data_IF_546655467804
#
_entry.id   IF_546655467804
#
_cell.length_a   1.000
_cell.length_b   1.000
_cell.length_c   1.000
_cell.angle_alpha   90.00
_cell.angle_beta   90.00
_cell.angle_gamma   90.00
#
_symmetry.space_group_name_H-M   'P 1'
#
loop_
_entity.id
_entity.type
_entity.pdbx_description
1 polymer ?
#
# COMPACT_ATOMS: atom_id res chain seq x y z
N UNK A 1 -25.23 19.88 -1.75
CA UNK A 1 -23.64 19.92 -2.71
C UNK A 1 -23.27 18.84 -3.70
N UNK A 2 -24.08 19.59 -4.82
CA UNK A 2 -24.57 18.54 -6.18
C UNK A 2 -22.89 18.75 -7.15
N UNK A 3 -21.91 17.56 -6.84
CA UNK A 3 -20.81 17.68 -7.48
C UNK A 3 -21.33 16.25 -8.73
N UNK A 4 -21.16 16.63 -9.75
CA UNK A 4 -21.56 14.95 -10.63
C UNK A 4 -19.90 14.13 -10.59
N UNK A 5 -19.94 13.26 -9.56
CA UNK A 5 -18.90 12.60 -9.52
C UNK A 5 -19.04 11.33 -9.75
N UNK A 6 -19.07 11.12 -11.57
CA UNK A 6 -18.62 10.29 -11.76
C UNK A 6 -17.08 9.25 -11.70
N UNK A 7 -16.99 8.67 -11.56
CA UNK A 7 -16.24 7.30 -11.59
C UNK A 7 -16.77 6.04 -12.00
N UNK A 8 -15.20 5.82 -12.90
CA UNK A 8 -14.89 4.99 -13.98
C UNK A 8 -14.08 3.90 -12.81
N UNK A 9 -14.56 2.41 -13.19
CA UNK A 9 -13.89 1.77 -12.25
C UNK A 9 -13.06 1.03 -13.71
N UNK A 10 -12.11 0.87 -13.81
CA UNK A 10 -11.28 0.51 -15.26
C UNK A 10 -10.73 -1.26 -14.73
N UNK A 11 -10.60 -2.40 -15.49
CA UNK A 11 -9.60 -3.39 -14.61
C UNK A 11 -10.11 -3.89 -13.32
N UNK A 12 -11.60 -3.71 -12.85
CA UNK A 12 -11.93 -4.11 -11.59
C UNK A 12 -11.90 -5.71 -11.81
N UNK A 13 -11.51 -6.15 -10.33
CA UNK A 13 -11.27 -7.98 -10.30
C UNK A 13 -11.60 -7.70 -8.66
N UNK A 14 -12.86 -8.22 -8.08
CA UNK A 14 -13.39 -9.01 -7.47
C UNK A 14 -13.50 -10.68 -7.42
N UNK A 15 -13.48 -11.23 -6.77
CA UNK A 15 -13.94 -12.23 -6.17
C UNK A 15 -14.50 -12.50 -4.96
N UNK A 16 -16.12 -13.53 -4.95
CA UNK A 16 -17.06 -13.91 -4.49
C UNK A 16 -17.05 -15.61 -4.54
N UNK A 17 -17.34 -15.81 -2.86
CA UNK A 17 -18.47 -17.11 -2.74
C UNK A 17 -19.52 -16.83 -3.41
N UNK A 18 -20.32 -17.94 -2.61
CA UNK A 18 -21.99 -17.52 -2.89
C UNK A 18 -22.43 -17.00 -1.62
N UNK A 19 -21.66 -17.29 -0.65
CA UNK A 19 -22.31 -16.40 0.41
C UNK A 19 -22.27 -14.45 0.23
N UNK A 20 -21.09 -14.14 -0.14
CA UNK A 20 -20.91 -12.86 -0.86
C UNK A 20 -21.88 -12.51 -1.44
N UNK A 21 -22.06 -13.26 -2.58
CA UNK A 21 -23.09 -12.40 -3.36
C UNK A 21 -24.13 -12.32 -2.88
N UNK A 22 -24.62 -13.25 -2.13
CA UNK A 22 -26.27 -13.09 -1.57
C UNK A 22 -25.92 -11.97 -0.41
N UNK A 23 -25.09 -11.49 0.21
CA UNK A 23 -24.91 -10.23 1.52
C UNK A 23 -24.69 -9.38 0.34
N UNK A 24 -24.11 -9.04 -0.81
CA UNK A 24 -23.85 -7.88 -1.62
C UNK A 24 -25.62 -7.82 -1.95
N UNK A 25 -26.06 -8.77 -2.76
CA UNK A 25 -27.93 -8.25 -2.42
C UNK A 25 -28.52 -8.10 -1.52
N UNK A 26 -28.47 -8.40 -0.17
CA UNK A 26 -28.78 -7.96 0.94
C UNK A 26 -28.42 -6.73 1.09
N UNK A 27 -27.11 -6.16 1.02
CA UNK A 27 -26.24 -5.06 1.16
C UNK A 27 -27.23 -3.72 0.42
N UNK A 28 -27.15 -4.14 -0.80
CA UNK A 28 -27.45 -3.14 -1.84
C UNK A 28 -29.49 -3.05 -1.84
N UNK A 29 -30.52 -3.92 -1.77
CA UNK A 29 -31.43 -3.70 -0.68
C UNK A 29 -31.61 -3.14 0.12
N UNK A 30 -30.78 -3.73 1.20
CA UNK A 30 -30.77 -2.37 2.55
C UNK A 30 -30.95 -0.41 2.42
N UNK A 31 -29.59 -0.55 0.71
CA UNK A 31 -29.23 0.58 0.45
C UNK A 31 -30.66 1.20 0.06
N UNK A 32 -31.33 0.82 -0.31
CA UNK A 32 -32.77 0.86 -1.06
C UNK A 32 -32.59 1.10 -2.62
N UNK A 33 -31.92 0.22 -3.47
CA UNK A 33 -31.92 0.22 -4.95
C UNK A 33 -32.81 -1.15 -4.81
N UNK A 34 -33.82 -0.61 -6.21
CA UNK A 34 -34.56 -1.28 -7.02
C UNK A 34 -33.57 -2.86 -7.52
N UNK A 35 -33.40 -4.03 -7.54
CA UNK A 35 -32.46 -5.12 -8.43
C UNK A 35 -33.30 -5.87 -9.11
N UNK A 36 -32.92 -5.99 -10.23
CA UNK A 36 -32.82 -7.46 -10.88
C UNK A 36 -31.93 -8.51 -11.18
N UNK A 37 -31.85 -9.59 -11.16
CA UNK A 37 -30.79 -10.71 -11.20
C UNK A 37 -30.99 -11.58 -12.14
N UNK A 38 -30.36 -11.98 -13.02
CA UNK A 38 -30.36 -13.38 -13.76
C UNK A 38 -28.73 -13.95 -13.51
N UNK A 39 -29.23 -15.81 -13.96
CA UNK A 39 -28.26 -16.20 -13.81
C UNK A 39 -28.43 -17.39 -14.91
N UNK A 40 -27.66 -17.57 -15.83
CA UNK A 40 -27.12 -18.77 -16.48
C UNK A 40 -25.91 -19.46 -16.21
N UNK A 41 -25.59 -20.28 -16.97
CA UNK A 41 -24.26 -21.41 -17.16
C UNK A 41 -22.91 -21.03 -16.78
N UNK A 42 -22.64 -19.18 -17.47
CA UNK A 42 -21.39 -19.06 -17.28
C UNK A 42 -21.53 -17.53 -16.21
N UNK A 43 -22.67 -17.08 -16.21
CA UNK A 43 -22.42 -15.79 -16.05
C UNK A 43 -23.90 -15.19 -14.82
N UNK A 44 -23.63 -14.85 -14.00
CA UNK A 44 -24.53 -13.86 -12.68
C UNK A 44 -24.71 -12.65 -13.24
N UNK A 45 -25.75 -12.28 -13.06
CA UNK A 45 -25.72 -10.76 -13.73
C UNK A 45 -26.99 -9.83 -12.62
N UNK A 46 -26.33 -9.21 -11.82
CA UNK A 46 -27.25 -8.10 -10.89
C UNK A 46 -27.38 -6.49 -11.83
N UNK A 47 -27.82 -6.04 -11.93
CA UNK A 47 -28.70 -4.98 -12.44
C UNK A 47 -29.39 -4.37 -11.46
N UNK A 48 -28.92 -3.00 -11.38
CA UNK A 48 -28.66 -2.00 -10.33
C UNK A 48 -29.35 -0.96 -10.99
N UNK A 49 -30.47 -0.42 -10.31
CA UNK A 49 -31.32 0.77 -10.86
C UNK A 49 -30.82 1.91 -9.88
N UNK A 50 -30.12 2.89 -10.87
CA UNK A 50 -29.25 4.19 -10.23
C UNK A 50 -30.29 5.24 -10.63
N UNK A 51 -31.44 5.58 -10.03
CA UNK A 51 -31.88 6.65 -11.09
C UNK A 51 -32.83 5.86 -12.24
N UNK A 52 -32.55 7.03 -12.88
CA UNK A 52 -32.84 6.78 -15.04
C UNK A 52 -31.89 6.13 -15.22
N UNK A 53 -30.44 5.16 -15.08
CA UNK A 53 -29.83 4.43 -15.51
C UNK A 53 -29.90 2.77 -14.46
N UNK A 54 -29.64 2.03 -15.12
CA UNK A 54 -28.96 0.40 -14.94
C UNK A 54 -27.97 0.19 -15.21
N UNK A 55 -27.37 0.06 -13.85
CA UNK A 55 -25.79 -0.65 -13.77
C UNK A 55 -26.12 -1.95 -14.14
N UNK A 56 -25.23 -2.56 -14.84
CA UNK A 56 -25.28 -4.32 -14.83
C UNK A 56 -23.98 -5.10 -14.14
N UNK A 57 -23.56 -5.28 -13.15
CA UNK A 57 -22.82 -6.28 -12.86
C UNK A 57 -22.70 -7.77 -12.99
N UNK A 58 -21.89 -8.03 -13.89
CA UNK A 58 -21.84 -9.24 -14.78
C UNK A 58 -20.56 -9.96 -14.25
N UNK A 59 -20.82 -10.80 -13.24
CA UNK A 59 -20.61 -11.70 -12.36
C UNK A 59 -19.76 -13.54 -13.53
N UNK A 60 -18.44 -13.87 -13.68
CA UNK A 60 -18.27 -14.95 -14.36
C UNK A 60 -18.67 -15.94 -13.14
N UNK A 61 -18.92 -17.20 -13.65
CA UNK A 61 -18.87 -18.42 -12.97
C UNK A 61 -17.34 -18.62 -12.75
N UNK A 62 -17.01 -18.96 -11.87
CA UNK A 62 -15.34 -19.95 -11.75
C UNK A 62 -15.90 -21.35 -10.66
N UNK A 63 -14.68 -21.92 -10.45
CA UNK A 63 -15.23 -23.68 -9.91
C UNK A 63 -15.70 -23.42 -8.79
N UNK A 64 -15.18 -23.05 -7.43
CA UNK A 64 -15.00 -22.34 -6.53
C UNK A 64 -16.29 -20.61 -6.05
N UNK A 65 -16.89 -20.54 -7.42
CA UNK A 65 -17.52 -19.12 -6.75
C UNK A 65 -17.87 -18.21 -8.07
N UNK A 66 -17.51 -17.22 -7.94
CA UNK A 66 -18.11 -15.81 -9.20
C UNK A 66 -16.74 -14.96 -8.96
N UNK A 67 -16.66 -14.19 -10.13
CA UNK A 67 -15.29 -13.49 -9.78
C UNK A 67 -16.12 -11.94 -11.03
N UNK A 68 -16.15 -11.38 -10.42
CA UNK A 68 -16.58 -9.91 -11.13
C UNK A 68 -15.28 -9.23 -11.79
N UNK A 69 -15.72 -8.80 -13.04
CA UNK A 69 -14.86 -8.53 -14.23
C UNK A 69 -15.33 -7.11 -15.05
N UNK A 70 -14.09 -6.23 -15.11
CA UNK A 70 -14.09 -5.38 -16.35
C UNK A 70 -14.45 -3.88 -16.16
N UNK A 71 -14.89 -2.91 -16.75
CA UNK A 71 -15.03 -1.65 -16.78
C UNK A 71 -16.57 -1.31 -16.17
N UNK A 72 -16.49 -0.23 -15.08
CA UNK A 72 -17.78 0.17 -14.60
C UNK A 72 -18.17 1.45 -14.79
N UNK A 73 -18.75 2.64 -15.19
CA UNK A 73 -19.00 3.70 -14.42
C UNK A 73 -20.28 4.04 -13.98
N UNK A 74 -20.06 4.53 -12.87
CA UNK A 74 -20.81 4.72 -12.34
C UNK A 74 -21.15 6.12 -11.64
N UNK A 75 -22.54 6.81 -11.65
CA UNK A 75 -22.86 7.99 -11.42
C UNK A 75 -23.32 8.22 -10.37
N UNK A 76 -23.74 7.59 -9.59
CA UNK A 76 -24.75 7.19 -7.97
C UNK A 76 -23.69 7.17 -7.21
N UNK A 77 -23.39 8.51 -6.28
CA UNK A 77 -22.45 8.86 -5.35
C UNK A 77 -22.36 7.12 -3.87
N UNK A 78 -23.43 6.97 -3.89
CA UNK A 78 -23.82 5.92 -2.88
C UNK A 78 -23.34 4.58 -3.46
N UNK A 79 -23.37 4.29 -4.41
CA UNK A 79 -23.25 3.13 -5.58
C UNK A 79 -21.78 3.12 -5.36
N UNK A 80 -21.21 4.01 -5.57
CA UNK A 80 -19.49 4.24 -6.07
C UNK A 80 -18.93 4.22 -4.39
N UNK A 81 -19.49 4.58 -4.00
CA UNK A 81 -18.69 4.64 -1.98
C UNK A 81 -19.11 3.31 -2.19
N UNK A 82 -20.05 2.21 -1.87
CA UNK A 82 -20.29 0.99 -1.92
C UNK A 82 -19.24 0.04 -2.49
N UNK A 83 -18.97 0.33 -4.09
CA UNK A 83 -18.18 -0.43 -4.92
C UNK A 83 -16.48 -0.48 -4.60
N UNK A 84 -16.41 0.67 -3.62
CA UNK A 84 -14.82 1.16 -2.98
C UNK A 84 -14.71 0.34 -1.94
N UNK A 85 -15.67 0.20 -1.26
CA UNK A 85 -15.97 -0.72 0.53
C UNK A 85 -15.76 -2.05 -0.11
N UNK A 86 -16.16 -2.71 -1.54
CA UNK A 86 -16.16 -3.42 -1.60
C UNK A 86 -14.77 -4.54 -2.17
N UNK A 87 -14.08 -3.32 -2.55
CA UNK A 87 -13.00 -3.66 -3.17
C UNK A 87 -12.11 -3.47 -2.17
N UNK A 88 -11.91 -2.69 -1.35
CA UNK A 88 -11.20 -2.96 0.18
C UNK A 88 -11.50 -4.27 1.01
N UNK A 89 -12.47 -4.36 1.16
CA UNK A 89 -12.97 -5.42 1.90
C UNK A 89 -12.48 -7.13 1.56
N UNK A 90 -12.85 -7.07 0.12
CA UNK A 90 -12.62 -8.18 -0.61
C UNK A 90 -11.43 -8.36 -1.23
N UNK A 91 -10.72 -7.58 -0.80
CA UNK A 91 -8.70 -6.99 -1.36
C UNK A 91 -8.44 -7.12 -2.55
N UNK A 92 -9.63 -6.54 -3.65
CA UNK A 92 -9.84 -6.45 -5.20
C UNK A 92 -8.77 -5.30 -5.69
N UNK A 93 -8.59 -5.43 -6.63
CA UNK A 93 -7.77 -4.86 -7.87
C UNK A 93 -8.65 -3.98 -8.58
N UNK A 94 -8.19 -2.57 -8.72
CA UNK A 94 -8.79 -2.10 -9.49
C UNK A 94 -7.83 -0.45 -10.00
N UNK A 95 -8.77 0.08 -11.06
CA UNK A 95 -8.12 1.54 -11.57
C UNK A 95 -9.17 2.25 -11.42
N UNK A 96 -9.09 2.86 -10.19
CA UNK A 96 -10.78 3.99 -10.02
C UNK A 96 -10.07 5.30 -10.59
N UNK A 97 -11.19 6.18 -11.57
CA UNK A 97 -10.58 7.22 -11.99
C UNK A 97 -12.16 8.59 -11.63
N UNK A 98 -11.97 9.37 -10.89
CA UNK A 98 -12.40 10.35 -10.67
C UNK A 98 -12.67 11.67 -11.36
N UNK A 99 -13.55 11.67 -11.87
CA UNK A 99 -14.13 12.94 -12.46
C UNK A 99 -14.13 14.18 -11.90
N UNK A 100 -13.33 15.09 -11.80
CA UNK A 100 -13.92 16.29 -11.52
C UNK A 100 -13.40 17.62 -12.22
N UNK A 101 -14.70 18.52 -13.06
CA UNK A 101 -14.59 19.40 -13.49
C UNK A 101 -13.42 19.75 -14.87
N UNK A 102 -12.46 20.45 -14.27
CA UNK A 102 -11.20 20.09 -15.19
C UNK A 102 -10.07 18.99 -15.14
N UNK A 103 -10.26 18.49 -13.53
CA UNK A 103 -9.08 17.59 -13.13
C UNK A 103 -9.67 15.64 -12.98
N UNK A 104 -8.88 15.36 -13.29
CA UNK A 104 -9.29 13.93 -13.37
C UNK A 104 -7.87 12.95 -11.63
N UNK A 105 -8.30 12.60 -10.84
CA UNK A 105 -8.08 11.64 -10.32
C UNK A 105 -7.99 9.92 -10.05
N UNK A 106 -6.74 9.45 -10.75
CA UNK A 106 -6.50 8.34 -10.75
C UNK A 106 -5.80 7.42 -9.89
N UNK A 107 -6.51 6.92 -8.80
CA UNK A 107 -6.66 5.86 -7.37
C UNK A 107 -5.74 4.16 -8.52
N UNK A 108 -4.33 3.90 -8.70
CA UNK A 108 -4.74 2.58 -8.46
C UNK A 108 -4.44 1.67 -6.97
N UNK A 109 -5.62 0.82 -7.17
CA UNK A 109 -5.84 -0.21 -5.96
C UNK A 109 -5.52 -1.92 -5.98
N UNK A 110 -4.52 -2.43 -5.08
CA UNK A 110 -4.23 -3.74 -5.59
C UNK A 110 -3.88 -4.59 -4.46
N UNK A 111 -5.14 -5.79 -4.04
CA UNK A 111 -4.79 -5.94 -2.83
C UNK A 111 -6.29 -5.25 -1.84
N UNK A 112 -7.21 -4.49 -2.26
CA UNK A 112 -7.90 -3.85 -1.46
C UNK A 112 -7.23 -2.22 -0.90
N UNK A 113 -5.67 -2.29 -1.10
CA UNK A 113 -4.98 -1.13 -0.57
C UNK A 113 -4.57 -0.10 -2.07
N UNK A 114 -4.80 1.33 -1.44
CA UNK A 114 -4.33 2.14 -2.83
C UNK A 114 -2.49 2.20 -2.95
N UNK A 115 -1.80 1.71 -4.42
CA UNK A 115 -0.82 1.48 -4.23
C UNK A 115 -0.13 2.77 -4.92
N UNK A 116 -0.91 3.36 -5.77
CA UNK A 116 -0.48 4.70 -6.69
C UNK A 116 -1.85 5.69 -6.49
N UNK A 117 -1.54 6.77 -6.46
CA UNK A 117 -2.37 8.14 -6.22
C UNK A 117 -2.25 9.24 -7.54
N UNK A 118 -2.52 9.38 -8.81
CA UNK A 118 -2.30 10.71 -9.82
C UNK A 118 -3.36 11.63 -10.34
N UNK A 119 -3.15 13.00 -9.85
CA UNK A 119 -3.80 13.78 -10.34
C UNK A 119 -3.56 14.34 -12.07
N UNK A 120 -4.26 14.29 -13.12
CA UNK A 120 -4.39 15.04 -14.58
C UNK A 120 -5.10 16.28 -14.20
N UNK A 121 -4.63 17.09 -14.74
CA UNK A 121 -5.00 18.30 -14.82
C UNK A 121 -4.42 19.65 -16.05
N UNK A 122 -5.58 19.26 -17.02
CA UNK A 122 -5.37 19.36 -18.57
C UNK A 122 -4.15 18.87 -19.06
N UNK A 123 -2.94 19.12 -19.37
CA UNK A 123 -1.71 18.57 -19.89
C UNK A 123 -0.78 18.30 -19.10
N UNK A 124 -0.92 18.48 -17.30
CA UNK A 124 0.19 17.98 -16.27
C UNK A 124 -0.57 16.84 -15.63
N UNK A 125 0.53 16.19 -15.29
CA UNK A 125 -0.06 14.67 -14.53
C UNK A 125 1.07 15.08 -13.51
N UNK A 126 0.53 14.72 -12.42
CA UNK A 126 1.17 14.79 -10.81
C UNK A 126 0.93 13.61 -10.13
N UNK A 127 1.89 12.85 -10.15
CA UNK A 127 1.71 11.57 -8.85
C UNK A 127 1.81 12.25 -7.52
N UNK A 128 0.44 12.40 -6.56
CA UNK A 128 0.48 12.60 -5.39
C UNK A 128 0.95 11.22 -4.45
N UNK A 129 0.91 9.97 -4.61
CA UNK A 129 1.35 9.34 -3.82
C UNK A 129 2.03 8.09 -4.54
N UNK A 130 2.65 7.16 -4.18
CA UNK A 130 2.83 6.12 -4.67
C UNK A 130 3.66 5.32 -3.23
N UNK A 131 3.11 4.12 -3.15
CA UNK A 131 3.55 3.42 -2.10
C UNK A 131 4.82 2.53 -3.15
N UNK A 132 6.14 2.74 -1.87
CA UNK A 132 7.25 2.11 -2.46
C UNK A 132 7.17 0.78 -2.69
N UNK A 133 8.00 0.18 -3.38
CA UNK A 133 8.48 -1.12 -3.62
C UNK A 133 8.19 -1.92 -2.39
N UNK A 134 6.99 -3.21 -2.50
CA UNK A 134 7.45 -4.28 -1.71
C UNK A 134 8.87 -5.05 -1.86
N UNK A 135 9.18 -4.77 -0.65
CA UNK A 135 10.55 -6.02 -0.62
C UNK A 135 10.27 -6.93 -0.56
N UNK A 136 10.68 -7.33 -1.96
CA UNK A 136 10.86 -8.95 -2.41
C UNK A 136 10.91 -9.99 -1.34
N UNK A 137 10.62 -11.00 -0.93
CA UNK A 137 10.83 -12.32 -0.24
C UNK A 137 12.44 -12.41 -0.27
N UNK A 138 13.16 -12.20 -0.94
CA UNK A 138 14.48 -12.41 -1.17
C UNK A 138 15.39 -11.30 -1.01
N UNK A 139 14.56 -10.14 -0.83
CA UNK A 139 15.44 -8.97 0.21
C UNK A 139 14.95 -8.53 1.41
N UNK A 140 13.73 -9.21 1.61
CA UNK A 140 13.55 -9.65 3.40
C UNK A 140 14.17 -10.19 3.78
N UNK A 141 14.77 -11.59 2.96
CA UNK A 141 15.64 -13.04 3.60
C UNK A 141 16.77 -12.22 3.70
N UNK A 142 17.18 -11.62 2.85
CA UNK A 142 18.75 -10.85 3.11
C UNK A 142 19.21 -9.73 3.75
N UNK A 143 17.70 -9.30 4.19
CA UNK A 143 18.12 -8.46 5.63
C UNK A 143 18.05 -8.95 6.76
N UNK A 144 16.59 -10.40 6.62
CA UNK A 144 16.67 -11.26 8.12
C UNK A 144 18.02 -11.98 8.54
N UNK A 145 19.10 -11.92 6.86
CA UNK A 145 20.64 -13.07 7.34
C UNK A 145 20.92 -11.99 7.74
N UNK A 146 21.05 -10.75 7.32
CA UNK A 146 22.42 -9.44 7.06
C UNK A 146 22.96 -9.68 8.79
N UNK A 147 24.35 -9.82 8.66
CA UNK A 147 25.06 -9.82 9.90
C UNK A 147 25.97 -8.08 9.85
N UNK A 148 25.66 -7.58 8.65
CA UNK A 148 26.32 -6.17 8.39
C UNK A 148 25.99 -5.21 9.67
N UNK A 149 25.51 -5.22 10.22
CA UNK A 149 24.94 -4.55 11.32
C UNK A 149 26.35 -5.05 13.15
N UNK A 150 25.81 -6.44 12.82
CA UNK A 150 26.90 -7.04 13.86
C UNK A 150 28.24 -6.82 13.50
N UNK A 151 29.08 -7.07 12.04
CA UNK A 151 30.28 -6.42 11.39
C UNK A 151 30.53 -5.56 11.95
N UNK A 152 29.59 -4.34 11.82
CA UNK A 152 30.27 -3.09 12.37
C UNK A 152 29.76 -2.85 13.75
N UNK A 153 29.45 -3.77 14.65
CA UNK A 153 29.44 -3.04 15.71
C UNK A 153 31.13 -3.99 16.68
N UNK A 154 31.70 -5.17 15.44
CA UNK A 154 32.61 -5.86 15.65
C UNK A 154 33.81 -4.66 15.63
N UNK A 155 33.88 -4.35 14.82
CA UNK A 155 34.46 -3.28 13.88
C UNK A 155 34.82 -2.15 14.69
N UNK A 156 33.93 -1.28 15.38
CA UNK A 156 33.92 -0.76 16.11
C UNK A 156 34.34 -0.50 17.47
N UNK A 157 34.67 -2.07 18.00
CA UNK A 157 34.59 -2.55 19.27
C UNK A 157 36.18 -2.78 18.99
N UNK A 158 36.86 -3.01 18.26
CA UNK A 158 37.77 -3.37 18.04
C UNK A 158 38.52 -1.85 18.18
N UNK A 159 38.05 -0.94 16.95
CA UNK A 159 38.70 0.42 17.25
C UNK A 159 38.70 1.44 18.41
N UNK A 160 37.54 0.73 19.72
CA UNK A 160 37.67 1.40 20.75
C UNK A 160 39.22 0.86 21.33
N UNK A 161 39.31 -0.38 21.34
CA UNK A 161 40.35 -1.58 22.11
C UNK A 161 41.61 -1.05 21.65
N UNK A 162 41.66 -0.54 20.47
CA UNK A 162 43.15 0.17 19.93
C UNK A 162 42.60 1.23 20.42
N UNK A 163 42.40 2.22 20.44
CA UNK A 163 42.50 3.64 21.07
C UNK A 163 42.47 3.72 22.65
N UNK A 164 42.40 2.28 23.59
CA UNK A 164 42.28 2.16 24.61
C UNK A 164 43.75 1.92 25.02
N UNK A 165 44.89 1.42 24.29
CA UNK A 165 46.19 1.23 24.32
C UNK A 165 46.71 2.25 23.58
N UNK A 166 46.85 2.57 22.83
CA UNK A 166 47.14 3.75 22.79
C UNK A 166 47.05 5.13 23.37
N UNK A 167 45.79 5.52 24.09
CA UNK A 167 45.72 6.05 25.53
C UNK A 167 46.64 5.47 26.43
N UNK A 168 46.94 3.89 26.78
CA UNK A 168 47.44 3.87 27.92
C UNK A 168 49.47 4.05 27.56
N UNK A 169 49.70 3.66 26.42
CA UNK A 169 50.97 4.33 26.18
C UNK A 169 51.48 5.93 26.30
N UNK A 170 50.27 6.41 26.26
CA UNK A 170 51.01 7.96 25.99
C UNK A 170 50.66 8.32 27.71
N UNK A 171 50.10 7.46 28.26
CA UNK A 171 50.01 7.98 30.07
C UNK A 171 51.28 7.44 30.33
N UNK A 172 51.48 6.20 29.83
CA UNK A 172 52.98 5.66 30.41
C UNK A 172 54.19 6.51 30.01
N UNK A 173 54.12 7.35 28.67
CA UNK A 173 54.98 7.73 27.92
C UNK A 173 54.66 9.57 28.33
N UNK A 174 53.87 9.59 29.97
CA UNK A 174 53.30 11.44 30.56
C UNK A 174 53.12 12.44 29.21
N UNK A 175 52.71 11.77 28.03
CA UNK A 175 52.89 12.53 26.95
C UNK A 175 50.96 13.06 27.26
N UNK A 176 50.95 14.33 28.02
CA UNK A 176 49.15 14.50 28.17
C UNK A 176 48.40 15.65 26.93
N UNK A 177 49.73 15.77 26.14
CA UNK A 177 48.96 16.29 24.68
C UNK A 177 48.35 15.02 23.64
N UNK A 178 49.06 14.08 23.93
CA UNK A 178 48.46 12.44 23.26
C UNK A 178 47.40 12.02 23.55
N UNK A 179 47.37 12.07 25.14
CA UNK A 179 46.58 11.49 26.15
C UNK A 179 45.32 12.10 26.02
N UNK A 180 45.07 13.06 25.64
CA UNK A 180 44.26 14.31 25.80
C UNK A 180 43.19 13.73 24.53
N UNK A 181 43.78 13.90 23.03
CA UNK A 181 43.68 13.50 22.15
C UNK A 181 43.61 12.09 21.87
N UNK A 182 43.78 11.37 22.48
CA UNK A 182 42.82 9.99 22.68
C UNK A 182 41.93 9.87 23.61
N UNK A 183 41.67 10.81 24.36
CA UNK A 183 40.06 10.63 25.17
C UNK A 183 39.03 11.15 24.51
N UNK A 184 39.76 12.29 23.59
CA UNK A 184 38.36 12.87 22.27
C UNK A 184 37.74 11.77 21.82
N UNK A 185 39.39 11.19 21.13
CA UNK A 185 38.66 10.20 20.15
C UNK A 185 37.67 8.82 20.58
N UNK A 186 38.29 8.52 21.92
CA UNK A 186 37.51 7.80 22.62
C UNK A 186 36.20 8.14 22.83
N UNK A 187 35.84 8.99 22.99
CA UNK A 187 34.68 9.48 23.10
C UNK A 187 33.41 9.15 22.53
N UNK A 188 34.31 9.81 21.11
CA UNK A 188 33.61 9.74 19.98
C UNK A 188 33.14 8.26 19.26
N UNK A 189 34.29 7.56 19.70
CA UNK A 189 33.90 5.90 19.23
C UNK A 189 32.70 5.19 20.13
N UNK A 190 32.94 5.42 21.43
CA UNK A 190 32.15 4.97 22.16
C UNK A 190 30.68 5.78 21.94
N UNK A 191 30.23 6.75 21.62
CA UNK A 191 29.05 7.12 21.29
C UNK A 191 28.43 6.53 19.92
N UNK A 192 29.49 6.66 18.88
CA UNK A 192 29.43 5.59 17.72
C UNK A 192 28.82 4.23 18.15
N UNK A 193 29.66 3.24 18.81
CA UNK A 193 29.32 2.12 19.04
C UNK A 193 28.03 2.08 19.79
N UNK A 194 27.61 3.29 20.97
CA UNK A 194 26.71 3.18 21.89
C UNK A 194 24.87 3.37 20.54
N UNK A 195 25.16 4.30 19.79
CA UNK A 195 24.24 4.18 18.52
C UNK A 195 23.91 3.08 17.38
N UNK A 196 24.61 2.56 17.94
CA UNK A 196 24.95 0.72 16.95
C UNK A 196 24.17 -0.35 17.68
N UNK A 197 24.39 -0.23 18.87
CA UNK A 197 23.80 -1.35 19.73
C UNK A 197 22.56 -1.31 20.27
N UNK A 198 21.80 0.10 19.84
CA UNK A 198 20.12 0.53 20.47
C UNK A 198 19.26 0.60 18.76
#
# INVERSE_FOLDING_TARGET
MNKNDEVEYCNLELRFDRQHIQDLIKDLIQKGYSLYWSENEQVFVISVRTGRKLVKLRFQRIKDGYKLVGDYMIRDARLSEWMEKLIGDMRGHAIVKRFRDRQIIIENILFGEVIRLVEISGYQQRVLYQKGPMLTDEELTKLYYSVEGEERIRQRRIEVDEQLDRLNDALKAEDMIRAEKCRAQLTFLTKELYMLEW
#
